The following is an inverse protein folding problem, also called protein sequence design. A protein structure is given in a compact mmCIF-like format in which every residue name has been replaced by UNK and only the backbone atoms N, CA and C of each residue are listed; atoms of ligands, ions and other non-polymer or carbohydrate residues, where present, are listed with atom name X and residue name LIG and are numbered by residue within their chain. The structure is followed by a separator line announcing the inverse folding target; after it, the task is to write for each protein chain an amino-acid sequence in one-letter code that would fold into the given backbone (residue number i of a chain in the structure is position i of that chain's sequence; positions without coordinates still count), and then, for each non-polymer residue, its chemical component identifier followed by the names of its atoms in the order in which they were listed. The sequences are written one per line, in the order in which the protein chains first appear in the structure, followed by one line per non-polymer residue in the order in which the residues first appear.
data_IF_256520618295
#
_entry.id   IF_256520618295
#
_cell.length_a   1.000
_cell.length_b   1.000
_cell.length_c   1.000
_cell.angle_alpha   90.00
_cell.angle_beta   90.00
_cell.angle_gamma   90.00
#
_symmetry.space_group_name_H-M   'P 1'
#
loop_
_entity.id
_entity.type
_entity.pdbx_description
1 polymer ?
#
# COMPACT_ATOMS: atom_id res chain seq x y z
N UNK A 1 33.83 20.08 11.16
CA UNK A 1 33.93 18.42 11.56
C UNK A 1 32.30 17.98 12.15
N UNK A 2 31.52 18.17 11.01
CA UNK A 2 30.18 18.37 11.52
C UNK A 2 29.85 17.04 12.32
N UNK A 3 29.54 16.53 12.77
CA UNK A 3 28.61 15.33 13.58
C UNK A 3 27.60 14.67 12.89
N UNK A 4 27.86 13.50 12.19
CA UNK A 4 27.13 12.44 11.49
C UNK A 4 25.74 12.42 11.98
N UNK A 5 25.37 12.15 13.31
CA UNK A 5 24.45 11.55 14.10
C UNK A 5 23.13 12.22 14.05
N UNK A 6 22.11 13.42 13.80
CA UNK A 6 21.25 13.60 13.89
C UNK A 6 20.32 13.75 12.64
N UNK A 7 20.27 12.11 12.05
CA UNK A 7 19.36 12.38 10.91
C UNK A 7 18.09 11.02 12.00
N UNK A 8 17.50 12.43 12.59
CA UNK A 8 16.12 11.55 12.66
C UNK A 8 15.32 11.66 11.64
N UNK A 9 14.67 9.99 11.60
CA UNK A 9 13.69 10.25 10.33
C UNK A 9 12.86 11.29 10.87
N UNK A 10 12.22 12.17 9.56
CA UNK A 10 11.03 12.90 9.76
C UNK A 10 9.87 11.99 9.78
N UNK A 11 9.38 11.62 11.18
CA UNK A 11 9.09 10.29 11.38
C UNK A 11 7.64 10.66 12.12
N UNK A 12 6.65 10.06 10.99
CA UNK A 12 5.53 9.99 11.27
C UNK A 12 4.67 11.62 11.40
N UNK A 13 4.95 12.26 12.74
CA UNK A 13 4.70 13.83 12.97
C UNK A 13 4.49 14.80 11.80
N UNK A 14 5.79 14.61 10.95
CA UNK A 14 5.98 15.80 10.04
C UNK A 14 5.00 15.46 8.38
N UNK A 15 5.03 13.81 8.04
CA UNK A 15 4.28 13.50 7.63
C UNK A 15 2.47 13.38 7.68
N UNK A 16 2.04 13.43 9.31
CA UNK A 16 0.54 13.34 9.33
C UNK A 16 0.48 14.67 8.91
N UNK A 17 1.30 16.16 9.47
CA UNK A 17 1.11 17.67 9.50
C UNK A 17 1.00 18.18 8.00
N UNK A 18 2.17 17.09 7.26
CA UNK A 18 2.29 17.36 5.24
C UNK A 18 0.54 17.16 5.19
N UNK A 19 -0.08 15.47 5.58
CA UNK A 19 -1.61 15.20 5.51
C UNK A 19 -2.27 15.89 5.39
N UNK A 20 -2.46 16.26 6.78
CA UNK A 20 -2.99 17.58 7.29
C UNK A 20 -2.87 18.99 6.73
N UNK A 21 -2.62 19.35 6.21
CA UNK A 21 -2.01 20.74 5.34
C UNK A 21 -2.65 20.27 3.71
N UNK A 22 -2.83 19.68 3.20
CA UNK A 22 -2.91 19.15 2.02
C UNK A 22 -4.61 19.77 2.05
N UNK A 23 -5.01 20.84 1.45
CA UNK A 23 -6.34 21.28 1.16
C UNK A 23 -6.95 20.28 0.03
N UNK A 24 -7.87 19.46 0.91
CA UNK A 24 -9.32 19.13 0.24
C UNK A 24 -9.59 19.47 -0.81
N UNK A 25 -9.79 20.88 -0.83
CA UNK A 25 -10.39 21.51 -1.93
C UNK A 25 -9.88 21.78 -3.67
N UNK A 26 -8.36 21.88 -3.76
CA UNK A 26 -7.61 21.70 -4.69
C UNK A 26 -6.83 20.57 -5.25
N UNK A 27 -7.20 19.59 -4.60
CA UNK A 27 -6.21 17.90 -5.04
C UNK A 27 -7.77 17.50 -5.49
N UNK A 28 -7.15 16.78 -6.85
CA UNK A 28 -7.97 15.64 -7.24
C UNK A 28 -7.66 14.71 -6.00
N UNK A 29 -9.00 13.59 -5.80
CA UNK A 29 -8.46 12.28 -4.98
C UNK A 29 -7.59 11.49 -5.19
N UNK A 30 -7.18 11.37 -6.55
CA UNK A 30 -5.67 10.55 -7.59
C UNK A 30 -4.39 11.28 -7.26
N UNK A 31 -4.28 12.79 -6.78
CA UNK A 31 -3.19 13.01 -6.44
C UNK A 31 -3.19 13.46 -4.86
N UNK A 32 -3.96 13.10 -4.08
CA UNK A 32 -4.15 12.86 -2.64
C UNK A 32 -3.30 11.69 -2.36
N UNK A 33 -4.18 10.51 -2.91
CA UNK A 33 -3.92 9.22 -3.06
C UNK A 33 -2.39 8.94 -3.90
N UNK A 34 -1.96 9.20 -4.47
CA UNK A 34 -0.52 9.50 -5.28
C UNK A 34 0.75 10.00 -3.60
N UNK A 35 -0.11 11.28 -3.03
CA UNK A 35 0.67 11.46 -2.47
C UNK A 35 1.28 10.86 -0.86
N UNK A 36 -0.20 9.65 -0.68
CA UNK A 36 -0.64 9.05 0.59
C UNK A 36 0.65 7.62 0.09
N UNK A 37 0.58 7.27 -1.12
CA UNK A 37 1.90 6.36 -1.41
C UNK A 37 3.21 6.49 -0.99
N UNK A 38 3.61 7.73 -2.05
CA UNK A 38 4.84 8.25 -1.60
C UNK A 38 5.09 8.60 -0.37
N UNK A 39 4.14 9.47 0.21
CA UNK A 39 4.61 9.19 2.19
C UNK A 39 5.07 8.22 2.60
N UNK A 40 4.28 6.62 2.56
CA UNK A 40 4.07 5.55 3.10
C UNK A 40 5.45 5.21 2.55
N UNK A 41 6.09 4.90 1.62
CA UNK A 41 7.57 5.05 1.08
C UNK A 41 8.64 5.66 1.67
N UNK A 42 8.64 7.47 2.05
CA UNK A 42 9.26 7.71 2.61
C UNK A 42 9.65 7.84 4.20
N UNK A 43 8.43 7.13 5.05
CA UNK A 43 8.70 7.30 6.15
C UNK A 43 9.31 6.05 6.66
N UNK A 44 8.45 4.90 6.09
CA UNK A 44 9.61 3.42 6.23
C UNK A 44 10.52 2.98 5.81
N UNK A 45 11.23 2.41 6.40
CA UNK A 45 12.84 1.91 6.35
C UNK A 45 12.69 1.11 5.03
N UNK A 46 13.73 1.20 4.18
CA UNK A 46 13.54 -0.09 3.16
C UNK A 46 13.99 0.56 1.51
N UNK A 47 13.67 -0.32 0.62
CA UNK A 47 13.48 -0.08 -0.34
C UNK A 47 11.88 -0.71 -0.84
N UNK A 48 11.16 0.58 -0.98
CA UNK A 48 10.15 0.38 -0.91
C UNK A 48 9.20 0.71 -2.29
N UNK A 49 7.83 -0.36 -2.60
CA UNK A 49 6.46 0.42 -3.55
C UNK A 49 5.57 0.16 -2.57
N UNK A 50 5.29 1.59 -3.00
CA UNK A 50 3.59 1.46 -2.26
C UNK A 50 1.98 1.38 -3.67
N UNK A 51 1.19 0.96 -3.32
CA UNK A 51 -0.24 1.28 -3.86
C UNK A 51 -1.14 1.76 -3.22
N UNK A 52 -2.37 2.19 -3.65
CA UNK A 52 -3.40 2.15 -2.82
C UNK A 52 -4.29 1.37 -4.18
N UNK A 53 -5.17 0.61 -3.83
CA UNK A 53 -6.15 -0.38 -4.22
C UNK A 53 -7.55 0.26 -3.91
N UNK A 54 -8.54 0.23 -4.87
CA UNK A 54 -10.25 0.26 -4.72
C UNK A 54 -11.16 -0.76 -4.87
N UNK A 55 -11.83 -1.52 -4.19
CA UNK A 55 -12.87 -2.32 -4.73
C UNK A 55 -14.01 -1.41 -4.75
N UNK A 56 -14.68 -1.07 -5.81
CA UNK A 56 -15.70 -0.68 -6.35
C UNK A 56 -16.89 -1.54 -6.48
N UNK A 57 -17.61 -1.90 -5.99
CA UNK A 57 -18.86 -3.23 -5.95
C UNK A 57 -18.14 -4.72 -6.49
N UNK A 58 -16.67 -4.60 -5.67
CA UNK A 58 -16.05 -5.79 -5.59
C UNK A 58 -14.72 -5.70 -6.94
N UNK A 59 -14.96 -4.87 -7.72
CA UNK A 59 -14.11 -4.15 -8.89
C UNK A 59 -13.05 -4.02 -8.51
N UNK A 60 -11.57 -4.65 -8.34
CA UNK A 60 -10.49 -4.15 -8.10
C UNK A 60 -9.55 -3.09 -9.01
N UNK A 61 -9.29 -1.87 -8.50
CA UNK A 61 -8.52 -0.93 -9.25
C UNK A 61 -7.08 -0.76 -8.59
N UNK A 62 -5.97 -0.27 -9.10
CA UNK A 62 -4.92 0.16 -8.86
C UNK A 62 -5.30 1.93 -9.10
N UNK A 63 -5.26 2.84 -7.80
CA UNK A 63 -5.64 4.41 -8.69
C UNK A 63 -4.30 5.20 -7.80
N UNK A 64 -3.38 4.97 -7.34
CA UNK A 64 -1.99 5.43 -6.72
C UNK A 64 -0.97 4.32 -7.05
N UNK A 65 0.39 4.50 -7.36
CA UNK A 65 1.51 3.82 -7.00
C UNK A 65 2.80 4.70 -7.31
N UNK A 66 3.93 3.90 -6.44
CA UNK A 66 5.23 4.36 -6.26
C UNK A 66 5.97 3.92 -7.64
N UNK A 67 5.68 2.99 -7.78
CA UNK A 67 6.56 1.95 -8.75
C UNK A 67 5.43 0.77 -9.66
N UNK A 68 6.37 0.10 -10.68
CA UNK A 68 6.15 -1.11 -11.53
C UNK A 68 5.65 -2.48 -10.50
N UNK A 69 6.64 -2.41 -9.40
CA UNK A 69 6.53 -3.75 -8.81
C UNK A 69 5.20 -3.69 -8.21
N UNK A 70 4.72 -2.60 -7.60
CA UNK A 70 3.24 -2.12 -6.86
C UNK A 70 1.87 -2.52 -8.20
N UNK A 71 2.03 -2.37 -8.98
CA UNK A 71 1.11 -2.52 -9.72
C UNK A 71 1.06 -3.70 -10.65
N UNK A 72 2.53 -4.35 -10.60
CA UNK A 72 2.47 -5.54 -10.53
C UNK A 72 2.00 -6.58 -10.02
N UNK A 73 2.15 -6.97 -8.59
CA UNK A 73 1.90 -7.34 -7.33
C UNK A 73 0.16 -6.74 -7.02
N UNK A 74 -0.06 -6.00 -7.52
CA UNK A 74 -1.86 -5.84 -7.29
C UNK A 74 -2.38 -6.59 -8.05
N UNK A 75 -2.39 -6.11 -9.56
CA UNK A 75 -2.54 -6.92 -10.66
C UNK A 75 -2.92 -8.05 -10.74
N UNK A 76 -1.81 -9.17 -10.08
CA UNK A 76 -1.55 -10.95 -9.89
C UNK A 76 -2.58 -11.27 -8.85
N UNK A 77 -3.45 -10.36 -7.58
CA UNK A 77 -4.19 -10.98 -7.29
C UNK A 77 -5.54 -10.87 -7.30
N UNK A 78 -5.72 -9.49 -8.56
CA UNK A 78 -6.94 -9.47 -9.15
C UNK A 78 -6.82 -10.15 -10.41
N UNK A 79 -6.29 -10.90 -10.77
CA UNK A 79 -6.52 -12.17 -11.69
C UNK A 79 -6.82 -12.91 -11.33
N UNK A 80 -6.73 -13.15 -9.72
CA UNK A 80 -7.11 -14.56 -9.06
C UNK A 80 -8.08 -14.05 -8.17
N UNK A 81 -9.07 -13.01 -7.63
CA UNK A 81 -9.54 -12.60 -7.02
C UNK A 81 -9.18 -12.51 -5.41
N UNK A 82 -7.75 -12.92 -5.43
CA UNK A 82 -6.92 -13.63 -3.76
C UNK A 82 -6.21 -13.09 -3.85
N UNK A 83 -5.64 -12.54 -2.68
CA UNK A 83 -4.94 -12.15 -2.36
C UNK A 83 -4.69 -10.73 -0.93
N UNK A 84 -3.59 -10.66 -0.58
CA UNK A 84 -3.20 -10.02 0.67
C UNK A 84 -3.88 -8.92 0.57
N UNK A 85 -3.39 -7.99 -0.44
CA UNK A 85 -4.35 -6.65 -0.48
C UNK A 85 -5.48 -6.74 -1.14
N UNK A 86 -6.50 -7.64 -1.64
CA UNK A 86 -8.01 -8.03 -1.59
C UNK A 86 -8.51 -8.83 -0.41
N UNK A 87 -8.02 -9.43 0.49
CA UNK A 87 -8.05 -10.01 1.74
C UNK A 87 -8.41 -8.36 2.91
N UNK A 88 -7.83 -7.78 3.12
CA UNK A 88 -7.47 -6.23 3.75
C UNK A 88 -8.46 -5.65 3.33
N UNK A 89 -8.79 -5.49 2.13
CA UNK A 89 -9.61 -4.13 1.13
C UNK A 89 -11.09 -4.80 1.61
N UNK A 90 -11.40 -6.71 1.89
CA UNK A 90 -12.87 -6.75 1.98
C UNK A 90 -13.44 -6.94 3.05
N UNK A 91 -11.81 -7.30 4.22
CA UNK A 91 -12.66 -7.63 5.86
C UNK A 91 -12.18 -6.90 6.57
N UNK A 92 -11.39 -5.70 6.05
CA UNK A 92 -11.25 -4.75 7.30
C UNK A 92 -9.66 -4.94 7.83
N UNK A 93 -9.34 -5.85 7.63
CA UNK A 93 -8.37 -6.72 8.65
C UNK A 93 -6.81 -6.24 8.12
N UNK A 94 -6.08 -5.68 8.67
CA UNK A 94 -4.65 -5.56 8.51
C UNK A 94 -3.82 -6.63 7.93
N UNK A 95 -3.39 -7.07 6.89
CA UNK A 95 -2.24 -8.53 6.25
C UNK A 95 -1.60 -7.84 6.37
N UNK A 96 -0.53 -8.67 6.69
CA UNK A 96 0.96 -8.24 6.28
C UNK A 96 1.50 -9.65 5.92
N UNK A 97 2.35 -9.73 5.29
CA UNK A 97 2.90 -11.53 4.87
C UNK A 97 4.74 -10.71 5.70
N UNK A 98 5.30 -11.48 6.52
CA UNK A 98 6.95 -11.23 6.63
C UNK A 98 7.91 -11.86 6.00
N UNK A 99 7.53 -13.13 5.46
CA UNK A 99 8.56 -13.97 3.97
C UNK A 99 7.56 -14.48 3.35
N UNK A 100 7.48 -13.81 2.43
CA UNK A 100 6.61 -14.80 0.94
C UNK A 100 7.02 -15.98 1.08
N UNK A 101 8.53 -16.48 1.20
CA UNK A 101 9.23 -17.40 0.80
C UNK A 101 8.14 -18.98 1.68
N UNK A 102 7.95 -18.07 2.81
CA UNK A 102 7.49 -19.01 3.88
C UNK A 102 6.23 -19.33 3.98
N UNK A 103 5.19 -18.11 3.48
CA UNK A 103 3.16 -17.71 4.02
C UNK A 103 2.95 -18.65 3.01
N UNK A 104 2.20 -19.53 3.55
CA UNK A 104 1.07 -20.64 2.80
C UNK A 104 0.26 -20.11 2.25
N UNK A 105 -0.38 -19.01 3.08
CA UNK A 105 -2.11 -18.92 2.97
C UNK A 105 -2.58 -18.14 1.34
N UNK A 106 -1.13 -17.33 1.07
CA UNK A 106 -1.52 -17.08 -0.76
C UNK A 106 -0.48 -17.95 -1.79
N UNK A 107 -0.84 -19.33 -1.87
CA UNK A 107 -0.15 -20.22 -2.58
C UNK A 107 0.20 -19.76 -3.60
N UNK A 108 -0.96 -18.82 -5.08
CA UNK A 108 -0.91 -18.53 -6.02
C UNK A 108 -0.48 -17.26 -6.19
N UNK A 109 -0.24 -16.28 -4.93
CA UNK A 109 0.52 -14.85 -5.20
C UNK A 109 2.14 -14.96 -4.41
N UNK A 110 2.49 -15.45 -3.27
CA UNK A 110 3.90 -15.19 -2.72
C UNK A 110 4.68 -15.54 -3.69
N UNK A 111 4.72 -16.95 -4.21
CA UNK A 111 5.86 -17.34 -5.09
C UNK A 111 6.22 -16.39 -5.79
N UNK A 112 5.06 -15.17 -6.45
CA UNK A 112 5.56 -14.98 -7.87
C UNK A 112 5.75 -13.12 -6.89
N UNK A 113 5.46 -12.88 -5.64
CA UNK A 113 6.04 -11.81 -5.23
C UNK A 113 7.76 -11.95 -5.07
N UNK A 114 7.79 -13.11 -4.48
CA UNK A 114 9.24 -13.45 -4.07
C UNK A 114 10.30 -13.22 -5.25
N UNK A 115 9.26 -13.85 -6.20
CA UNK A 115 10.63 -14.01 -7.94
C UNK A 115 10.31 -12.24 -8.53
N UNK A 116 9.73 -11.46 -8.08
CA UNK A 116 9.85 -10.24 -8.52
C UNK A 116 10.61 -9.27 -7.63
N UNK A 117 11.09 -9.86 -6.37
CA UNK A 117 12.10 -9.30 -5.27
C UNK A 117 11.26 -8.68 -4.05
N UNK A 118 9.49 -9.09 -4.01
CA UNK A 118 8.96 -8.84 -2.65
C UNK A 118 8.93 -9.63 -1.73
N UNK A 119 9.62 -9.69 -0.90
CA UNK A 119 9.89 -10.87 0.37
C UNK A 119 9.09 -10.28 1.27
N UNK A 120 8.42 -9.27 1.22
CA UNK A 120 7.37 -8.75 2.33
C UNK A 120 6.55 -8.08 2.06
N UNK A 121 4.99 -7.73 2.64
CA UNK A 121 4.44 -6.65 2.32
C UNK A 121 3.12 -6.55 3.50
N UNK A 122 2.56 -5.16 3.61
CA UNK A 122 1.57 -4.44 4.20
C UNK A 122 0.44 -4.35 3.65
N UNK A 123 -0.48 -4.63 3.84
CA UNK A 123 -1.92 -3.88 3.23
C UNK A 123 -2.86 -3.54 4.51
N UNK A 124 -3.01 -2.07 4.57
CA UNK A 124 -3.73 -1.76 5.35
C UNK A 124 -5.17 -1.54 5.03
N UNK A 125 -6.39 -1.64 5.52
CA UNK A 125 -7.31 -1.60 4.93
C UNK A 125 -7.86 -0.28 5.18
N UNK A 126 -8.37 0.15 4.01
CA UNK A 126 -9.61 1.77 4.08
C UNK A 126 -10.95 1.55 3.61
N UNK A 127 -11.56 1.74 4.97
CA UNK A 127 -12.91 2.02 4.51
C UNK A 127 -13.11 3.60 4.06
N UNK A 128 -13.91 3.17 3.48
CA UNK A 128 -14.30 4.62 2.40
C UNK A 128 -15.59 4.74 2.43
N UNK A 129 -16.60 3.88 1.99
CA UNK A 129 -17.81 4.10 2.19
C UNK A 129 -18.47 2.86 1.72
N UNK A 130 -19.09 2.30 3.11
CA UNK A 130 -20.09 0.99 3.25
C UNK A 130 -21.51 0.92 2.29
N UNK A 131 -22.19 2.01 2.63
CA UNK A 131 -23.33 2.58 1.24
C UNK A 131 -23.24 2.16 0.01
N UNK A 132 -22.22 2.92 -0.50
CA UNK A 132 -21.83 2.76 -1.88
C UNK A 132 -20.78 1.08 -2.33
N UNK A 133 -21.15 0.59 -1.43
CA UNK A 133 -19.50 -0.48 -1.34
C UNK A 133 -18.50 -0.46 -1.99
N UNK A 134 -17.78 0.44 -1.76
CA UNK A 134 -16.46 1.24 -1.40
C UNK A 134 -15.66 1.05 -0.80
N UNK A 135 -14.51 0.67 -0.71
CA UNK A 135 -13.24 -0.10 0.28
C UNK A 135 -12.46 -0.03 -0.38
N UNK A 136 -10.82 -0.15 -0.12
CA UNK A 136 -10.07 0.26 -0.66
C UNK A 136 -8.57 -0.57 0.70
N UNK A 137 -7.34 -0.68 0.22
CA UNK A 137 -5.83 -0.79 0.85
C UNK A 137 -5.07 -0.32 0.08
N UNK A 138 -4.18 0.61 1.29
CA UNK A 138 -2.80 1.04 1.05
C UNK A 138 -1.88 -0.23 1.15
N UNK A 139 -1.03 -0.49 0.19
CA UNK A 139 0.03 -1.74 0.06
C UNK A 139 1.16 -1.54 -0.01
N UNK A 140 2.11 -1.79 0.81
CA UNK A 140 3.12 -1.77 0.22
C UNK A 140 4.70 -3.28 0.72
N UNK A 141 5.35 -2.86 -0.13
CA UNK A 141 5.92 -4.08 -0.83
C UNK A 141 7.29 -3.74 -0.81
N UNK A 142 8.09 -5.11 0.06
CA UNK A 142 9.46 -5.07 0.12
C UNK A 142 10.44 -6.27 -0.13
#
# INVERSE_FOLDING_TARGET
MADPQDRRPAGAAEVLERLGRLSLRELSMESLLQTVADLATTVLPGDLEASVSLLVRGSPTTVASTGQLAVDLDERQYERGHGPCLHAARTGELTMIADARTDDRWPDYTPRAAERGALSSLSVPLDIDVDEQVSGALNIYA
#
